data_IF_246654324069
#
_entry.id   IF_246654324069
#
_cell.length_a   1.000
_cell.length_b   1.000
_cell.length_c   1.000
_cell.angle_alpha   90.00
_cell.angle_beta   90.00
_cell.angle_gamma   90.00
#
_symmetry.space_group_name_H-M   'P 1'
#
loop_
_entity.id
_entity.type
_entity.pdbx_description
1 polymer ?
#
# COMPACT_ATOMS: atom_id res chain seq x y z
N UNK A 1 -4.59 7.19 -21.38
CA UNK A 1 -5.01 5.39 -21.55
C UNK A 1 -6.46 4.98 -20.60
N UNK A 2 -6.62 6.39 -20.42
CA UNK A 2 -8.48 5.83 -19.68
C UNK A 2 -8.33 5.78 -18.36
N UNK A 3 -7.46 5.79 -17.86
CA UNK A 3 -6.92 5.60 -16.63
C UNK A 3 -6.39 6.34 -15.76
N UNK A 4 -7.09 6.78 -14.24
CA UNK A 4 -7.03 8.03 -13.36
C UNK A 4 -5.57 8.16 -13.06
N UNK A 5 -4.85 6.68 -12.40
CA UNK A 5 -3.30 6.32 -11.96
C UNK A 5 -2.53 5.77 -13.06
N UNK A 6 -1.26 6.11 -12.82
CA UNK A 6 -0.11 5.69 -13.59
C UNK A 6 0.18 4.69 -12.99
N UNK A 7 0.74 3.47 -14.07
CA UNK A 7 2.15 2.13 -13.70
C UNK A 7 3.11 2.37 -13.05
N UNK A 8 2.98 1.76 -11.49
CA UNK A 8 4.39 1.83 -11.09
C UNK A 8 5.56 1.48 -11.84
N UNK A 9 5.56 0.44 -12.61
CA UNK A 9 7.17 0.16 -13.56
C UNK A 9 6.57 1.11 -14.78
N UNK A 10 5.53 1.44 -14.99
CA UNK A 10 5.69 2.68 -16.53
C UNK A 10 4.70 3.94 -16.11
N UNK A 11 6.27 4.74 -15.07
CA UNK A 11 5.50 5.76 -14.94
C UNK A 11 5.53 6.86 -16.02
N UNK A 12 4.60 8.10 -16.11
CA UNK A 12 4.11 8.88 -16.92
C UNK A 12 3.86 10.66 -15.92
N UNK A 13 3.50 11.40 -16.73
CA UNK A 13 3.44 12.73 -15.61
C UNK A 13 2.75 12.85 -14.45
N UNK A 14 1.44 11.72 -14.45
CA UNK A 14 0.81 11.54 -13.39
C UNK A 14 1.38 10.97 -12.21
N UNK A 15 2.20 10.82 -12.31
CA UNK A 15 3.53 9.99 -11.61
C UNK A 15 3.75 10.93 -10.17
N UNK A 16 4.19 11.73 -10.23
CA UNK A 16 5.13 12.62 -9.35
C UNK A 16 4.73 14.11 -9.50
N UNK A 17 4.49 14.76 -7.89
CA UNK A 17 4.04 16.19 -7.89
C UNK A 17 5.36 17.32 -8.05
N UNK A 18 4.80 17.75 -9.45
CA UNK A 18 5.17 19.16 -9.58
C UNK A 18 7.26 18.62 -9.80
N UNK A 19 7.49 17.64 -10.36
CA UNK A 19 8.87 17.04 -10.43
C UNK A 19 9.07 16.69 -12.23
N UNK A 20 10.24 16.70 -12.28
CA UNK A 20 10.56 16.66 -14.18
C UNK A 20 11.59 15.07 -14.03
N UNK A 21 11.47 14.85 -13.04
CA UNK A 21 12.10 13.13 -13.02
C UNK A 21 11.35 12.24 -12.21
N UNK A 22 11.00 11.50 -12.04
CA UNK A 22 10.44 10.42 -10.90
C UNK A 22 11.43 9.50 -10.05
N UNK A 23 11.12 9.75 -8.75
CA UNK A 23 12.18 9.18 -7.64
C UNK A 23 11.23 7.97 -6.54
N UNK A 24 11.29 7.00 -6.95
CA UNK A 24 10.96 5.97 -6.64
C UNK A 24 11.28 5.42 -5.17
N UNK A 25 11.07 4.84 -4.25
CA UNK A 25 11.81 4.33 -3.04
C UNK A 25 12.65 3.21 -3.79
N UNK A 26 12.26 2.34 -4.71
CA UNK A 26 13.03 1.51 -5.08
C UNK A 26 13.54 2.23 -6.50
N UNK A 27 14.96 2.67 -6.61
CA UNK A 27 15.23 3.22 -7.87
C UNK A 27 15.67 2.12 -8.51
N UNK A 28 15.51 0.95 -8.32
CA UNK A 28 16.26 -0.36 -9.20
C UNK A 28 15.24 -2.01 -9.30
N UNK A 29 15.15 -2.32 -10.49
CA UNK A 29 14.35 -3.67 -10.07
C UNK A 29 14.98 -4.19 -11.23
N UNK A 30 15.50 -5.61 -11.17
CA UNK A 30 16.21 -6.18 -11.88
C UNK A 30 17.40 -5.66 -12.70
N UNK A 31 18.40 -4.75 -11.81
CA UNK A 31 19.47 -3.96 -12.18
C UNK A 31 18.85 -2.60 -13.16
N UNK A 32 17.71 -2.33 -13.29
CA UNK A 32 17.39 -1.03 -14.62
C UNK A 32 16.81 -0.11 -13.61
N UNK A 33 17.16 1.48 -14.18
CA UNK A 33 16.51 2.52 -13.51
C UNK A 33 15.15 2.48 -13.53
N UNK A 34 14.34 2.09 -12.11
CA UNK A 34 12.79 2.72 -12.76
C UNK A 34 12.09 4.34 -13.27
N UNK A 35 13.63 4.99 -12.74
CA UNK A 35 13.15 6.59 -12.41
C UNK A 35 13.39 6.77 -14.32
N UNK A 36 12.12 8.22 -14.57
CA UNK A 36 12.15 8.28 -15.50
C UNK A 36 12.11 10.22 -15.66
N UNK A 37 12.39 10.36 -16.69
CA UNK A 37 12.00 11.99 -17.09
C UNK A 37 10.64 12.18 -17.10
N UNK A 38 9.86 12.84 -16.93
CA UNK A 38 8.83 13.40 -17.13
C UNK A 38 8.34 14.56 -17.31
N UNK A 39 7.19 14.91 -17.38
CA UNK A 39 6.99 16.75 -17.65
C UNK A 39 6.41 17.47 -16.70
N UNK A 40 6.49 18.35 -15.93
CA UNK A 40 6.33 18.74 -14.56
C UNK A 40 4.53 18.96 -14.31
N UNK A 41 4.33 17.93 -14.07
CA UNK A 41 2.39 17.36 -13.99
C UNK A 41 2.37 18.04 -12.34
N UNK A 42 1.04 18.11 -11.68
CA UNK A 42 0.67 17.71 -10.63
C UNK A 42 0.14 16.12 -10.20
N UNK A 43 1.13 15.78 -10.30
CA UNK A 43 1.26 14.19 -10.23
C UNK A 43 0.42 14.41 -8.71
N UNK A 44 0.42 12.84 -8.37
CA UNK A 44 -0.46 11.96 -7.14
C UNK A 44 0.89 11.76 -6.35
N UNK A 45 2.40 11.44 -6.19
CA UNK A 45 3.23 11.04 -5.14
C UNK A 45 4.51 12.35 -5.27
N UNK A 46 4.35 12.51 -4.23
CA UNK A 46 5.66 13.60 -3.58
C UNK A 46 6.72 12.82 -2.88
N UNK A 47 7.82 13.35 -3.15
CA UNK A 47 9.00 12.86 -2.43
C UNK A 47 9.71 14.08 -1.85
N UNK A 48 9.53 14.61 -1.04
CA UNK A 48 9.90 15.71 -0.37
C UNK A 48 11.14 15.54 0.10
N UNK A 49 12.72 16.01 -0.19
CA UNK A 49 13.89 16.09 -0.10
C UNK A 49 14.56 17.38 1.33
N UNK A 50 14.21 16.32 2.03
CA UNK A 50 15.37 16.91 3.10
C UNK A 50 16.35 16.87 3.30
N UNK A 51 17.38 17.25 4.47
CA UNK A 51 18.79 17.95 4.12
C UNK A 51 19.31 16.18 4.30
N UNK A 52 18.41 14.67 4.85
CA UNK A 52 19.06 13.56 5.56
C UNK A 52 18.30 12.77 5.58
N UNK A 53 17.11 13.10 4.96
CA UNK A 53 16.25 12.19 4.44
C UNK A 53 14.75 12.98 3.43
N UNK A 54 14.33 11.58 2.83
CA UNK A 54 13.23 12.17 1.67
C UNK A 54 11.43 11.21 2.38
N UNK A 55 10.90 12.14 2.41
CA UNK A 55 9.61 11.38 2.46
C UNK A 55 8.67 11.52 1.75
N UNK A 56 7.93 10.69 1.51
CA UNK A 56 6.86 10.21 0.38
C UNK A 56 5.27 10.48 1.05
N UNK A 57 4.94 11.38 -0.31
CA UNK A 57 3.59 11.94 0.26
C UNK A 57 2.91 12.11 -0.61
N UNK A 58 1.18 11.29 -0.33
CA UNK A 58 0.24 11.55 -1.41
C UNK A 58 -0.11 13.39 -1.60
N UNK A 59 -0.22 13.36 -2.61
CA UNK A 59 -1.27 14.68 -3.15
C UNK A 59 -2.38 14.71 -4.13
N UNK A 60 -3.39 15.19 -3.79
CA UNK A 60 -4.67 14.70 -3.93
C UNK A 60 -5.95 14.29 -3.09
N UNK A 61 -7.02 14.76 -3.81
CA UNK A 61 -8.29 14.30 -2.40
C UNK A 61 -8.18 12.73 -2.04
N UNK A 62 -8.15 13.03 -0.82
CA UNK A 62 -7.74 11.30 -0.30
C UNK A 62 -5.75 11.71 0.13
N UNK A 63 -5.36 11.94 -0.27
CA UNK A 63 -4.06 12.28 0.15
C UNK A 63 -2.91 11.12 0.18
N UNK A 64 -2.22 10.85 1.43
CA UNK A 64 -1.48 9.22 1.37
C UNK A 64 -2.50 8.19 0.94
N UNK A 65 -3.99 7.81 1.11
CA UNK A 65 -4.45 7.07 1.16
C UNK A 65 -4.44 6.32 -0.38
N UNK A 66 -4.18 7.07 -1.34
CA UNK A 66 -3.98 7.18 -2.76
C UNK A 66 -2.81 6.11 -2.89
N UNK A 67 -1.79 6.78 -2.30
CA UNK A 67 -0.35 6.04 -2.70
C UNK A 67 0.13 5.26 -2.14
N UNK A 68 -0.63 4.79 -0.90
CA UNK A 68 -0.31 4.08 0.45
C UNK A 68 -0.57 2.12 -0.01
N UNK A 69 -0.03 1.19 0.54
CA UNK A 69 -0.23 -0.04 0.08
C UNK A 69 -1.38 -0.75 0.70
N UNK A 70 -2.23 0.39 1.57
CA UNK A 70 -3.53 -0.45 2.13
C UNK A 70 -3.47 -1.01 3.22
N UNK A 71 -2.07 -1.16 3.77
CA UNK A 71 -2.28 -2.23 5.05
C UNK A 71 -2.39 -1.44 6.58
N UNK A 72 -3.40 -1.71 6.79
CA UNK A 72 -4.69 -1.55 8.38
C UNK A 72 -4.29 -2.23 9.68
N UNK A 73 -3.09 -1.97 10.44
CA UNK A 73 -2.73 -1.99 11.62
C UNK A 73 -3.07 -1.90 12.64
N UNK A 74 -4.02 -2.23 13.84
CA UNK A 74 -3.95 -1.76 15.14
C UNK A 74 -2.65 -2.08 15.72
N UNK A 75 -2.09 -1.38 16.06
CA UNK A 75 -1.23 -1.34 17.34
C UNK A 75 -1.33 -2.61 18.29
N UNK A 76 -0.27 -2.91 18.99
CA UNK A 76 -0.12 -3.44 19.87
C UNK A 76 -0.60 -2.64 21.24
N UNK A 77 -1.37 -3.23 21.92
CA UNK A 77 -2.18 -2.78 23.12
C UNK A 77 -0.89 -2.25 24.32
N UNK A 78 0.00 -3.60 24.65
CA UNK A 78 1.32 -3.01 25.30
C UNK A 78 2.09 -2.45 24.78
N UNK A 79 2.25 -1.63 23.90
CA UNK A 79 3.05 -0.64 23.90
C UNK A 79 2.28 0.48 23.24
N UNK A 80 0.95 0.97 23.23
CA UNK A 80 0.03 2.26 23.81
C UNK A 80 0.75 3.00 24.01
N UNK A 81 0.32 2.35 25.86
CA UNK A 81 0.26 3.85 26.97
C UNK A 81 2.10 3.88 26.67
N UNK A 82 2.96 3.71 26.34
CA UNK A 82 4.43 4.28 26.61
C UNK A 82 4.45 5.49 25.36
N UNK A 83 3.78 5.28 24.09
CA UNK A 83 3.76 6.46 23.21
C UNK A 83 3.17 7.60 23.68
N UNK A 84 1.43 7.31 24.02
CA UNK A 84 0.77 8.11 24.43
C UNK A 84 0.03 7.81 25.72
N UNK A 85 0.95 8.31 26.78
CA UNK A 85 0.22 7.38 28.60
C UNK A 85 -0.81 8.63 29.13
N UNK A 86 -1.18 9.55 27.59
CA UNK A 86 -2.42 10.30 28.45
C UNK A 86 -3.84 10.09 27.66
N UNK A 87 -3.66 9.15 26.70
CA UNK A 87 -4.94 8.59 26.31
C UNK A 87 -5.49 7.18 26.67
N UNK A 88 -6.87 7.47 26.90
CA UNK A 88 -7.36 5.95 27.32
C UNK A 88 -7.51 4.89 26.07
N UNK A 89 -6.46 3.83 26.45
CA UNK A 89 -5.99 2.79 25.54
C UNK A 89 -7.45 2.06 25.77
N UNK A 90 -8.61 1.69 26.80
CA UNK A 90 -9.83 0.99 26.84
C UNK A 90 -10.53 1.93 25.69
N UNK A 91 -10.54 3.19 25.67
CA UNK A 91 -11.68 3.56 25.13
C UNK A 91 -11.02 3.51 23.18
N UNK A 92 -9.73 3.71 23.44
CA UNK A 92 -9.26 3.73 21.56
C UNK A 92 -9.52 2.12 21.33
N UNK A 93 -9.40 1.00 21.96
CA UNK A 93 -9.60 -0.55 21.38
C UNK A 93 -11.09 -1.18 21.67
N UNK A 94 -11.23 -0.41 22.55
CA UNK A 94 -12.97 -0.44 22.56
C UNK A 94 -14.20 -0.12 21.42
N UNK A 95 -13.52 1.07 21.32
CA UNK A 95 -14.64 2.22 20.31
C UNK A 95 -14.04 2.55 18.97
N UNK A 96 -12.71 3.13 19.16
CA UNK A 96 -12.19 4.29 18.20
C UNK A 96 -11.33 3.32 17.05
N UNK A 97 -10.70 2.45 17.26
CA UNK A 97 -9.78 1.82 16.60
C UNK A 97 -11.04 0.28 15.58
N UNK A 98 -12.27 -0.57 16.87
CA UNK A 98 -13.23 -1.09 15.45
C UNK A 98 -14.05 0.14 14.40
N UNK A 99 -13.99 1.07 14.78
CA UNK A 99 -14.71 2.01 14.58
C UNK A 99 -13.94 2.84 12.72
N UNK A 100 -12.74 3.02 13.12
CA UNK A 100 -11.88 3.33 12.01
C UNK A 100 -11.68 1.81 11.32
N UNK A 101 -11.23 0.70 11.35
CA UNK A 101 -11.16 -0.53 10.98
C UNK A 101 -13.03 -0.54 10.03
N UNK A 102 -13.70 -0.61 10.61
CA UNK A 102 -15.29 -0.77 9.91
C UNK A 102 -15.28 0.71 8.89
N UNK A 103 -15.12 1.68 9.21
CA UNK A 103 -15.09 2.90 8.24
C UNK A 103 -14.47 2.79 6.89
N UNK A 104 -13.39 2.31 7.47
CA UNK A 104 -12.33 2.19 5.97
C UNK A 104 -12.58 0.96 5.61
N UNK A 105 -13.10 0.02 5.67
CA UNK A 105 -13.76 -1.20 5.61
C UNK A 105 -12.36 -2.36 5.38
N UNK A 106 -11.47 -2.43 6.74
CA UNK A 106 -10.47 -3.32 6.61
C UNK A 106 -11.37 -4.52 6.81
N UNK A 107 -10.23 -5.34 5.77
CA UNK A 107 -10.28 -6.99 5.65
C UNK A 107 -9.15 -7.88 5.51
N UNK A 108 -9.07 -9.01 6.04
CA UNK A 108 -7.83 -10.04 6.13
C UNK A 108 -8.20 -10.70 4.78
N UNK A 109 -7.22 -11.38 3.89
CA UNK A 109 -7.12 -12.11 3.02
C UNK A 109 -6.81 -13.50 3.26
N UNK A 110 -8.01 -14.54 2.58
CA UNK A 110 -8.33 -15.36 3.03
C UNK A 110 -7.04 -16.49 2.48
N UNK A 111 -6.50 -17.24 4.27
CA UNK A 111 -5.36 -17.90 4.37
C UNK A 111 -5.14 -19.42 3.14
N UNK A 112 -6.34 -19.84 2.57
CA UNK A 112 -6.70 -20.80 1.41
C UNK A 112 -6.36 -20.40 0.33
N UNK A 113 -6.95 -19.33 0.39
CA UNK A 113 -6.69 -18.58 -1.13
C UNK A 113 -4.90 -18.14 -1.15
N UNK A 114 -4.92 -17.47 -0.07
CA UNK A 114 -2.91 -17.01 0.22
C UNK A 114 -2.06 -17.53 -0.36
N UNK A 115 -2.32 -19.62 0.11
CA UNK A 115 -1.60 -20.52 0.27
C UNK A 115 -1.47 -21.10 -1.47
N UNK A 116 -2.61 -21.02 -2.16
CA UNK A 116 -2.59 -21.46 -3.30
C UNK A 116 -2.34 -20.24 -4.56
N UNK A 117 -2.61 -19.21 -4.68
CA UNK A 117 -2.49 -18.28 -5.72
C UNK A 117 -1.10 -17.93 -6.11
N UNK A 118 -0.23 -17.52 -7.10
CA UNK A 118 0.83 -17.30 -7.74
C UNK A 118 1.38 -16.29 -6.97
N UNK A 119 0.79 -15.22 -6.99
CA UNK A 119 0.74 -13.74 -6.81
C UNK A 119 0.95 -13.43 -5.36
N UNK A 120 0.88 -14.50 -4.52
CA UNK A 120 1.61 -14.33 -3.11
C UNK A 120 2.87 -15.35 -2.71
N UNK A 121 3.05 -16.03 -4.13
CA UNK A 121 4.63 -16.91 -3.45
C UNK A 121 5.42 -15.95 -3.15
N UNK A 122 5.86 -14.88 -3.47
CA UNK A 122 6.79 -13.95 -2.61
C UNK A 122 6.65 -13.81 -1.10
N UNK A 123 5.43 -13.88 -0.90
CA UNK A 123 5.44 -13.56 0.60
C UNK A 123 5.23 -15.15 1.54
N UNK A 124 4.94 -16.24 0.65
CA UNK A 124 5.27 -17.60 1.10
C UNK A 124 6.75 -18.14 1.01
N UNK A 125 7.56 -17.75 0.06
CA UNK A 125 9.21 -17.47 0.72
C UNK A 125 9.54 -17.11 1.67
N UNK A 126 8.97 -15.94 1.69
CA UNK A 126 9.35 -14.92 3.14
C UNK A 126 8.82 -15.41 4.95
N UNK A 127 7.81 -15.83 4.85
CA UNK A 127 6.93 -17.25 5.82
C UNK A 127 7.92 -18.03 6.03
N UNK A 128 8.16 -18.83 4.96
CA UNK A 128 8.96 -20.24 4.95
C UNK A 128 10.51 -19.58 5.73
N UNK A 129 10.94 -18.72 4.91
CA UNK A 129 12.67 -18.30 5.87
C UNK A 129 12.32 -17.62 7.41
N UNK A 130 11.07 -16.91 7.93
CA UNK A 130 10.69 -16.74 8.79
C UNK A 130 10.52 -17.76 9.60
N UNK A 131 9.65 -18.67 9.23
CA UNK A 131 9.76 -20.56 10.31
C UNK A 131 10.56 -20.96 10.51
N UNK A 132 11.67 -20.94 9.46
CA UNK A 132 12.75 -21.84 9.36
C UNK A 132 14.10 -21.05 10.75
N UNK A 133 13.64 -19.71 10.65
CA UNK A 133 14.31 -18.78 11.74
C UNK A 133 13.71 -18.66 12.98
N UNK A 134 12.74 -19.13 13.44
CA UNK A 134 12.05 -19.02 14.48
C UNK A 134 10.87 -18.24 14.90
N UNK A 135 10.60 -16.98 13.86
CA UNK A 135 10.18 -15.81 14.00
C UNK A 135 8.42 -15.92 13.41
N UNK A 136 7.87 -15.52 14.62
CA UNK A 136 6.23 -15.39 13.92
C UNK A 136 6.02 -14.30 12.42
N UNK A 137 5.02 -14.88 11.99
CA UNK A 137 4.32 -14.57 10.93
C UNK A 137 2.84 -13.91 11.01
N UNK A 138 2.07 -12.69 10.45
CA UNK A 138 1.23 -12.58 10.74
C UNK A 138 0.12 -12.19 8.91
N UNK A 139 -1.10 -12.25 9.26
CA UNK A 139 -1.37 -11.67 8.11
C UNK A 139 -2.01 -10.14 8.30
N UNK A 140 -1.41 -9.65 7.53
CA UNK A 140 -2.09 -7.66 7.81
C UNK A 140 -3.06 -7.59 7.20
N UNK A 141 -4.44 -7.44 7.78
CA UNK A 141 -5.18 -6.37 7.40
C UNK A 141 -4.77 -5.67 6.34
N UNK A 142 -5.60 -5.20 5.29
CA UNK A 142 -5.91 -4.36 4.36
C UNK A 142 -7.14 -3.78 3.88
N UNK A 143 -6.98 -2.35 2.61
CA UNK A 143 -8.26 -1.87 2.31
C UNK A 143 -8.60 -2.51 0.86
N UNK A 144 -7.74 -2.87 0.70
CA UNK A 144 -7.73 -3.71 -0.75
C UNK A 144 -8.98 -4.65 -0.51
N UNK A 145 -9.99 -5.00 -1.44
CA UNK A 145 -10.90 -5.40 -1.74
C UNK A 145 -10.29 -6.74 -1.92
N UNK A 146 -10.49 -7.76 -1.20
CA UNK A 146 -9.56 -9.61 -1.68
C UNK A 146 -10.73 -10.34 -2.57
N UNK A 147 -11.56 -10.00 -2.33
CA UNK A 147 -12.92 -10.24 -3.17
C UNK A 147 -12.69 -10.26 -4.89
N UNK A 148 -11.97 -8.36 -5.03
CA UNK A 148 -11.94 -7.91 -6.14
C UNK A 148 -10.15 -8.65 -6.67
N UNK A 149 -9.36 -8.63 -5.93
CA UNK A 149 -8.19 -9.36 -5.89
C UNK A 149 -8.46 -10.36 -6.48
N UNK A 150 -9.32 -11.68 -5.95
CA UNK A 150 -9.25 -12.60 -6.23
C UNK A 150 -9.84 -13.24 -7.84
N UNK A 151 -10.83 -12.02 -8.65
CA UNK A 151 -11.24 -11.76 -9.86
C UNK A 151 -10.14 -11.50 -10.46
N UNK A 152 -9.05 -10.34 -9.74
CA UNK A 152 -7.97 -9.66 -11.12
C UNK A 152 -7.12 -11.68 -10.87
N UNK A 153 -6.87 -12.00 -10.12
CA UNK A 153 -5.86 -13.34 -10.31
C UNK A 153 -7.07 -14.17 -11.38
N UNK A 154 -8.23 -14.17 -11.70
CA UNK A 154 -9.06 -15.22 -12.34
C UNK A 154 -9.40 -14.28 -13.81
N UNK A 155 -8.75 -13.21 -13.17
CA UNK A 155 -8.96 -12.17 -15.34
C UNK A 155 -10.38 -12.01 -15.47
N UNK A 156 -11.46 -11.94 -14.58
CA UNK A 156 -12.56 -11.57 -14.73
C UNK A 156 -12.90 -9.84 -14.58
N UNK A 157 -12.01 -9.06 -14.44
CA UNK A 157 -11.82 -7.98 -13.97
C UNK A 157 -10.25 -7.05 -14.19
N UNK A 158 -10.56 -5.85 -14.59
CA UNK A 158 -9.49 -5.53 -14.62
C UNK A 158 -7.85 -5.12 -13.80
N UNK A 159 -7.01 -5.72 -14.15
CA UNK A 159 -6.11 -5.48 -13.29
C UNK A 159 -5.69 -4.09 -12.48
N UNK A 160 -5.21 -3.96 -11.29
CA UNK A 160 -4.95 -2.96 -10.69
C UNK A 160 -3.18 -3.95 -9.62
N UNK A 161 -3.72 -3.82 -8.52
CA UNK A 161 -2.50 -4.69 -7.98
C UNK A 161 -1.87 -5.91 -8.51
N UNK A 162 -2.41 -6.57 -9.44
CA UNK A 162 -1.70 -7.43 -10.27
C UNK A 162 -1.35 -7.21 -11.95
N UNK A 163 -1.18 -5.52 -12.20
CA UNK A 163 -0.86 -5.33 -13.12
C UNK A 163 0.43 -3.84 -12.47
N UNK A 164 1.24 -4.29 -11.17
CA UNK A 164 2.15 -3.41 -10.67
C UNK A 164 1.57 -1.66 -10.37
N UNK A 165 0.19 -2.02 -10.02
CA UNK A 165 -0.35 -0.48 -9.11
C UNK A 165 -0.41 -0.46 -8.36
N UNK A 166 0.30 0.76 -7.51
CA UNK A 166 0.25 0.78 -5.91
C UNK A 166 0.64 2.01 -5.84
N UNK A 167 1.74 2.44 -6.52
CA UNK A 167 2.75 3.25 -5.52
C UNK A 167 2.47 5.07 -6.16
N UNK A 168 1.83 5.08 -7.36
CA UNK A 168 0.71 5.94 -8.21
C UNK A 168 -0.87 5.79 -7.92
N UNK A 169 -0.96 5.14 -6.81
CA UNK A 169 -2.51 4.66 -6.86
C UNK A 169 -2.59 4.00 -7.43
N UNK A 170 -4.23 3.15 -7.73
CA UNK A 170 -4.57 2.10 -8.14
C UNK A 170 -5.96 1.89 -8.37
N UNK A 171 -6.06 2.04 -10.06
CA UNK A 171 -7.27 2.44 -10.86
C UNK A 171 -8.51 1.39 -10.49
N UNK A 172 -8.80 0.44 -9.49
CA UNK A 172 -9.44 -0.23 -9.06
C UNK A 172 -8.99 -1.22 -7.44
N UNK A 173 -10.08 -1.99 -7.07
CA UNK A 173 -9.55 -2.98 -5.97
C UNK A 173 -9.63 -1.54 -4.62
N UNK A 174 -8.49 -0.98 -4.69
CA UNK A 174 -7.94 -0.42 -3.40
C UNK A 174 -9.37 0.86 -2.93
N UNK A 175 -10.00 1.10 -1.70
CA UNK A 175 -10.39 1.69 -1.04
C UNK A 175 -9.46 3.07 -0.61
N UNK A 176 -9.74 4.19 -1.17
CA UNK A 176 -9.44 5.46 -1.18
C UNK A 176 -9.75 6.23 0.30
N UNK A 177 -9.51 7.13 0.65
CA UNK A 177 -10.48 8.36 1.62
C UNK A 177 -10.58 9.42 0.41
N UNK A 178 -12.35 9.55 0.74
CA UNK A 178 -12.78 10.78 0.26
C UNK A 178 -13.25 11.47 0.95
#
# INVERSE_FOLDING_TARGET
DGKIFANTTRPDDRSFWLRTRTKQPLSNFLGFPIDKNVNRYTGILDAEEFSGITVYQGRGVGGGSLVNGGMAVTPRRENFGAILPTVDAEEMYSTYYPRANSGLGVTTIDPAWFDSVDCYQYARVGRKHAQRSGFPFLFVPAVYDWDYMKQEAAGTVPRSALDAEILYGNNYGKKSLQ
#
